data_IF_974381646985
#
_entry.id   IF_974381646985
#
_cell.length_a   1.000
_cell.length_b   1.000
_cell.length_c   1.000
_cell.angle_alpha   90.00
_cell.angle_beta   90.00
_cell.angle_gamma   90.00
#
_symmetry.space_group_name_H-M   'P 1'
#
loop_
_entity.id
_entity.type
_entity.pdbx_description
1 polymer ?
#
# COMPACT_ATOMS: atom_id res chain seq x y z
N UNK A 1 -19.82 5.49 8.83
CA UNK A 1 -19.90 5.59 7.06
C UNK A 1 -19.39 4.36 6.32
N UNK A 2 -19.88 4.04 4.94
CA UNK A 2 -19.64 2.52 4.24
C UNK A 2 -18.05 2.45 4.38
N UNK A 3 -17.55 1.39 4.90
CA UNK A 3 -15.85 0.45 4.59
C UNK A 3 -15.97 0.86 3.37
N UNK A 4 -15.40 0.90 2.41
CA UNK A 4 -14.82 0.59 0.75
C UNK A 4 -13.76 -1.26 0.93
N UNK A 5 -14.24 -1.98 0.30
CA UNK A 5 -13.66 -2.91 0.56
C UNK A 5 -12.96 -3.84 -0.94
N UNK A 6 -11.88 -3.73 -1.12
CA UNK A 6 -11.64 -4.46 -2.16
C UNK A 6 -10.49 -5.87 -2.02
N UNK A 7 -10.52 -6.52 -3.27
CA UNK A 7 -9.53 -7.76 -2.98
C UNK A 7 -8.63 -7.91 -4.22
N UNK A 8 -7.93 -8.77 -4.24
CA UNK A 8 -7.35 -9.36 -5.66
C UNK A 8 -7.82 -9.49 -6.93
N UNK A 9 -9.40 -9.85 -7.01
CA UNK A 9 -10.22 -9.55 -8.05
C UNK A 9 -10.14 -8.36 -8.82
N UNK A 10 -10.04 -7.27 -7.89
CA UNK A 10 -9.64 -5.66 -8.41
C UNK A 10 -8.52 -4.98 -8.60
N UNK A 11 -7.69 -5.58 -8.32
CA UNK A 11 -6.45 -5.28 -8.46
C UNK A 11 -5.94 -4.30 -9.90
N UNK A 12 -6.61 -4.96 -10.80
CA UNK A 12 -6.32 -4.08 -12.30
C UNK A 12 -7.33 -2.48 -12.42
N UNK A 13 -7.84 -2.44 -11.44
CA UNK A 13 -8.41 -1.30 -11.72
C UNK A 13 -8.11 -0.39 -10.54
N UNK A 14 -7.20 -0.96 -9.55
CA UNK A 14 -6.69 -0.12 -8.40
C UNK A 14 -5.48 0.77 -9.16
N UNK A 15 -5.48 1.53 -7.72
CA UNK A 15 -3.76 2.00 -8.28
C UNK A 15 -3.57 2.50 -6.59
N UNK A 16 -2.02 2.63 -6.50
CA UNK A 16 -1.48 2.76 -5.28
C UNK A 16 -0.46 3.72 -5.79
N UNK A 17 -0.49 4.58 -6.66
CA UNK A 17 0.89 5.38 -6.79
C UNK A 17 0.23 6.92 -5.74
N UNK A 18 1.44 7.29 -5.38
CA UNK A 18 1.48 8.45 -4.11
C UNK A 18 0.77 8.06 -3.30
N UNK A 19 0.28 6.94 -3.35
CA UNK A 19 -0.14 6.28 -1.49
C UNK A 19 0.68 6.29 -0.23
N UNK A 20 0.98 7.35 0.74
CA UNK A 20 1.55 7.28 1.80
C UNK A 20 1.42 5.70 2.68
N UNK A 21 2.38 5.35 2.80
CA UNK A 21 2.50 4.27 3.59
C UNK A 21 2.94 5.07 5.02
N UNK A 22 2.22 3.95 6.14
CA UNK A 22 2.74 5.21 7.60
C UNK A 22 3.28 4.10 8.63
N UNK A 23 3.28 2.86 7.94
CA UNK A 23 4.09 1.36 8.48
C UNK A 23 3.36 0.14 8.29
N UNK A 24 4.01 -0.36 8.60
CA UNK A 24 3.29 -2.18 8.09
C UNK A 24 3.33 -3.13 9.54
N UNK A 25 3.14 -3.69 9.45
CA UNK A 25 2.72 -4.97 10.74
C UNK A 25 3.00 -6.62 10.01
N UNK A 26 3.78 -7.36 10.31
CA UNK A 26 3.93 -8.63 10.25
C UNK A 26 3.00 -9.70 11.29
N UNK A 27 2.12 -10.70 11.05
CA UNK A 27 1.12 -11.60 11.78
C UNK A 27 1.91 -13.01 11.37
N UNK A 28 2.39 -13.83 12.59
CA UNK A 28 2.57 -15.12 11.95
C UNK A 28 1.05 -15.77 11.68
N UNK A 29 1.20 -16.96 10.40
CA UNK A 29 0.35 -17.71 10.02
C UNK A 29 0.85 -19.15 10.35
N UNK A 30 0.25 -20.19 9.49
CA UNK A 30 0.12 -21.33 9.61
C UNK A 30 0.76 -21.70 8.95
N UNK A 31 1.71 -23.03 9.11
CA UNK A 31 2.82 -23.72 7.75
C UNK A 31 3.89 -23.10 7.52
N UNK A 32 4.27 -21.80 7.94
CA UNK A 32 5.27 -20.99 7.38
C UNK A 32 5.10 -20.00 6.90
N UNK A 33 4.04 -19.43 6.46
CA UNK A 33 3.59 -18.32 6.05
C UNK A 33 2.65 -17.23 7.17
N UNK A 34 2.90 -16.19 6.40
CA UNK A 34 2.36 -15.18 7.76
C UNK A 34 1.92 -13.96 6.51
N UNK A 35 1.28 -12.93 7.11
CA UNK A 35 0.48 -11.76 6.63
C UNK A 35 1.38 -10.20 7.10
N UNK A 36 1.28 -9.64 5.45
CA UNK A 36 1.51 -8.44 6.28
C UNK A 36 0.54 -7.50 6.17
N UNK A 37 0.46 -6.15 6.83
CA UNK A 37 -0.26 -5.41 6.73
C UNK A 37 0.05 -4.45 6.24
N UNK A 38 -0.05 -3.23 5.35
CA UNK A 38 0.59 -1.72 5.55
C UNK A 38 -0.56 -0.68 5.43
N UNK A 39 -0.42 0.25 6.66
CA UNK A 39 -1.54 1.51 7.00
C UNK A 39 -1.00 2.72 5.87
N UNK A 40 -1.90 2.71 5.27
CA UNK A 40 -2.01 4.02 4.34
C UNK A 40 -3.17 4.96 4.09
N UNK A 41 -2.63 6.33 3.23
CA UNK A 41 -3.00 6.86 2.81
C UNK A 41 -3.82 6.10 1.50
N UNK A 42 -4.92 5.94 1.07
CA UNK A 42 -5.46 5.31 -0.08
C UNK A 42 -6.10 6.33 -0.72
N UNK A 43 -5.68 6.74 -1.83
CA UNK A 43 -6.27 7.94 -2.77
C UNK A 43 -7.06 7.51 -3.46
N UNK A 44 -8.49 7.59 -3.08
CA UNK A 44 -9.87 6.72 -4.08
C UNK A 44 -9.95 7.48 -5.17
N UNK A 45 -9.88 8.92 -5.45
CA UNK A 45 -9.98 9.70 -6.89
C UNK A 45 -8.72 10.82 -7.00
N UNK A 46 -8.31 11.00 -7.34
CA UNK A 46 -7.36 12.23 -8.05
C UNK A 46 -8.30 12.64 -9.42
N UNK A 47 -8.61 14.42 -8.64
CA UNK A 47 -9.22 15.60 -9.64
C UNK A 47 -8.83 16.48 -9.70
N UNK A 48 -8.99 16.55 -11.20
CA UNK A 48 -8.16 17.60 -12.23
C UNK A 48 -9.75 18.87 -11.64
N UNK A 49 -9.09 20.01 -11.52
CA UNK A 49 -10.10 20.85 -11.43
C UNK A 49 -9.19 22.31 -11.91
N UNK A 50 -9.24 22.63 -13.07
CA UNK A 50 -8.54 23.58 -14.09
C UNK A 50 -6.49 23.35 -13.70
N UNK A 51 -5.94 24.07 -13.72
CA UNK A 51 -4.66 24.05 -13.07
C UNK A 51 -4.19 22.92 -11.96
N UNK A 52 -5.18 22.94 -11.36
CA UNK A 52 -5.28 21.94 -10.06
C UNK A 52 -5.16 20.40 -9.34
N UNK A 53 -4.54 19.90 -8.81
CA UNK A 53 -5.41 18.37 -8.30
C UNK A 53 -5.98 18.62 -7.31
N UNK A 54 -6.81 17.50 -6.63
CA UNK A 54 -7.51 17.69 -5.00
C UNK A 54 -7.23 15.96 -5.16
N UNK A 55 -7.73 15.30 -4.25
CA UNK A 55 -7.51 13.60 -4.06
C UNK A 55 -8.52 13.96 -2.97
N UNK A 56 -9.40 12.88 -3.53
CA UNK A 56 -9.93 12.20 -2.25
C UNK A 56 -9.33 11.02 -1.56
N UNK A 57 -9.03 11.33 0.12
CA UNK A 57 -8.10 10.12 0.34
C UNK A 57 -8.60 9.81 1.59
N UNK A 58 -8.62 8.46 2.17
CA UNK A 58 -9.06 7.68 3.06
C UNK A 58 -8.22 6.85 3.53
N UNK A 59 -7.70 6.52 4.68
CA UNK A 59 -6.71 5.99 5.72
C UNK A 59 -7.69 4.18 5.41
N UNK A 60 -6.61 3.71 4.96
CA UNK A 60 -6.49 1.81 4.81
C UNK A 60 -5.75 1.18 5.10
N UNK A 61 -6.09 -0.06 5.06
CA UNK A 61 -5.36 -1.29 5.13
C UNK A 61 -5.39 -2.16 4.07
N UNK A 62 -3.94 -2.43 3.60
CA UNK A 62 -3.52 -3.45 3.03
C UNK A 62 -3.10 -4.59 3.28
N UNK A 63 -3.94 -5.93 2.99
CA UNK A 63 -3.08 -6.58 3.89
C UNK A 63 -2.74 -7.48 2.59
N UNK A 64 -1.71 -8.19 2.52
CA UNK A 64 -0.92 -9.28 1.79
C UNK A 64 -0.84 -10.72 3.07
N UNK A 65 -1.57 -11.50 2.18
CA UNK A 65 -2.23 -13.36 2.74
C UNK A 65 -0.81 -14.37 2.18
N UNK A 66 -1.03 -15.01 3.22
CA UNK A 66 -0.08 -16.54 3.11
C UNK A 66 1.75 -15.62 2.43
N UNK A 67 2.00 -15.10 2.87
CA UNK A 67 3.40 -13.87 2.83
C UNK A 67 4.73 -15.13 3.18
N UNK A 68 5.42 -15.21 2.03
CA UNK A 68 6.72 -15.92 2.04
C UNK A 68 7.57 -14.87 1.32
N UNK A 69 9.08 -15.18 1.96
CA UNK A 69 10.37 -14.68 0.57
C UNK A 69 10.09 -12.88 0.77
N UNK A 70 9.73 -12.30 2.01
CA UNK A 70 9.61 -10.92 2.19
C UNK A 70 10.84 -10.60 2.38
N UNK A 71 11.64 -9.27 1.43
CA UNK A 71 12.73 -7.85 1.43
C UNK A 71 12.15 -7.03 1.70
N UNK A 72 12.37 -6.43 2.15
CA UNK A 72 12.44 -5.03 2.71
C UNK A 72 13.85 -4.04 2.49
N UNK A 73 13.70 -3.10 1.71
CA UNK A 73 14.47 -1.99 1.21
C UNK A 73 14.46 -1.17 1.64
N UNK A 74 14.68 0.86 1.94
CA UNK A 74 14.10 1.60 2.26
C UNK A 74 14.74 2.15 2.54
N UNK A 75 15.61 3.16 1.92
CA UNK A 75 16.57 4.16 2.47
C UNK A 75 16.05 6.25 2.29
N UNK A 76 16.15 6.13 3.58
CA UNK A 76 15.90 7.92 4.02
C UNK A 76 17.70 8.23 4.30
N UNK A 77 18.28 7.80 4.39
CA UNK A 77 19.59 8.52 4.26
C UNK A 77 20.22 8.74 2.64
N UNK A 78 20.46 8.36 1.73
CA UNK A 78 20.04 8.76 0.29
C UNK A 78 20.00 10.38 0.10
N UNK A 79 17.99 10.39 0.48
CA UNK A 79 17.96 11.56 0.02
C UNK A 79 18.52 12.59 1.36
N UNK A 80 19.05 12.36 2.20
CA UNK A 80 19.15 13.12 3.32
C UNK A 80 17.91 13.94 4.12
N UNK A 81 16.96 12.94 4.16
CA UNK A 81 15.67 13.18 4.44
C UNK A 81 15.21 12.77 5.89
N UNK A 82 14.43 13.78 6.83
CA UNK A 82 13.60 13.09 8.11
C UNK A 82 12.81 11.36 7.47
N UNK A 83 12.56 11.12 9.02
CA UNK A 83 11.85 9.90 8.53
C UNK A 83 10.56 10.63 8.50
N UNK A 84 9.30 9.60 7.96
CA UNK A 84 7.92 10.04 7.48
C UNK A 84 7.59 8.94 7.11
N UNK A 85 6.16 8.98 6.42
CA UNK A 85 5.41 7.74 5.64
C UNK A 85 6.36 7.70 4.26
N UNK A 86 6.42 6.74 3.56
CA UNK A 86 7.03 6.32 2.54
C UNK A 86 5.73 6.55 1.37
N UNK A 87 6.23 6.98 0.17
CA UNK A 87 5.24 7.09 -1.00
C UNK A 87 5.41 6.02 -1.98
N UNK A 88 4.32 5.22 -2.55
CA UNK A 88 4.42 4.52 -3.66
C UNK A 88 4.79 4.94 -4.49
N UNK A 89 5.45 4.13 -6.11
CA UNK A 89 5.22 4.50 -7.42
C UNK A 89 3.74 3.57 -7.66
N UNK A 90 3.55 2.75 -7.21
CA UNK A 90 2.64 1.57 -7.05
C UNK A 90 3.07 0.12 -6.89
N UNK A 91 2.42 -0.42 -7.48
CA UNK A 91 2.03 -2.39 -6.60
C UNK A 91 2.23 -3.40 -7.97
N UNK A 92 3.22 -3.86 -8.36
CA UNK A 92 3.32 -5.09 -9.17
C UNK A 92 2.78 -6.38 -8.85
N UNK A 93 2.63 -7.12 -9.83
CA UNK A 93 2.49 -8.38 -9.56
C UNK A 93 2.83 -9.06 -10.62
N UNK A 94 3.51 -9.89 -10.52
CA UNK A 94 4.14 -11.28 -11.62
C UNK A 94 3.76 -12.85 -11.17
N UNK A 95 4.01 -13.23 -12.38
CA UNK A 95 3.92 -15.28 -12.14
C UNK A 95 5.47 -15.38 -12.34
N UNK A 96 5.64 -16.36 -11.48
CA UNK A 96 7.49 -16.48 -11.35
C UNK A 96 6.86 -18.19 -11.58
N UNK A 97 7.96 -18.82 -12.28
CA UNK A 97 8.45 -20.13 -12.01
C UNK A 97 8.95 -20.64 -10.96
N UNK A 98 8.86 -21.62 -9.51
CA UNK A 98 9.87 -22.64 -8.85
C UNK A 98 9.66 -23.65 -9.11
N UNK A 99 10.86 -24.21 -8.80
CA UNK A 99 10.88 -25.82 -8.93
C UNK A 99 9.66 -26.71 -8.41
N UNK A 100 8.62 -26.35 -7.44
CA UNK A 100 8.06 -26.77 -6.89
C UNK A 100 6.23 -26.38 -7.22
N UNK A 101 6.48 -25.00 -7.71
CA UNK A 101 5.27 -24.07 -7.64
C UNK A 101 5.16 -22.46 -8.75
N UNK A 102 4.30 -22.39 -9.20
CA UNK A 102 4.27 -21.08 -9.77
C UNK A 102 3.81 -19.76 -8.79
N UNK A 103 4.77 -18.79 -8.17
CA UNK A 103 5.34 -18.03 -7.58
C UNK A 103 3.97 -16.66 -8.17
N UNK A 104 3.21 -16.05 -7.21
CA UNK A 104 2.81 -15.04 -7.44
C UNK A 104 3.98 -13.92 -6.33
N UNK A 105 4.49 -13.40 -6.87
CA UNK A 105 5.07 -12.47 -6.79
C UNK A 105 5.07 -11.12 -6.39
N UNK A 106 5.06 -10.41 -5.60
CA UNK A 106 4.34 -8.91 -5.45
C UNK A 106 5.47 -7.85 -5.11
N UNK A 107 5.45 -7.21 -5.86
CA UNK A 107 6.68 -5.70 -5.54
C UNK A 107 5.87 -4.55 -5.67
N UNK A 108 5.88 -3.86 -4.24
CA UNK A 108 5.83 -2.79 -3.76
C UNK A 108 6.96 -1.56 -4.35
N UNK A 109 6.88 -0.43 -5.42
CA UNK A 109 7.62 -0.18 -5.75
C UNK A 109 7.42 0.98 -5.05
N UNK A 110 8.84 2.30 -4.17
CA UNK A 110 8.71 2.86 -3.56
C UNK A 110 9.30 4.39 -4.52
N UNK A 111 8.81 5.66 -4.68
CA UNK A 111 9.27 6.36 -4.92
C UNK A 111 9.67 7.48 -4.69
N UNK A 112 9.05 7.61 -3.10
CA UNK A 112 9.89 8.67 -2.06
C UNK A 112 10.18 7.43 -0.50
N UNK A 113 11.13 7.72 -0.10
CA UNK A 113 12.30 8.08 -0.12
C UNK A 113 13.13 7.20 -1.35
N UNK A 114 12.62 6.79 -2.45
CA UNK A 114 13.56 4.81 -2.76
C UNK A 114 13.42 3.56 -2.09
N UNK A 115 13.26 3.00 -2.78
CA UNK A 115 12.98 1.34 -2.11
C UNK A 115 12.33 0.87 -2.97
N UNK A 116 11.84 -0.67 -2.45
CA UNK A 116 10.78 -1.25 -2.63
C UNK A 116 10.75 -2.48 -1.57
N UNK A 117 9.41 -2.71 -1.48
CA UNK A 117 9.42 -4.39 -0.84
C UNK A 117 8.88 -5.45 -1.18
N UNK A 118 9.11 -6.72 -1.17
CA UNK A 118 9.31 -7.47 -2.38
C UNK A 118 8.76 -8.68 -1.43
N UNK A 119 7.95 -9.60 -1.61
CA UNK A 119 7.46 -10.71 -1.16
C UNK A 119 6.63 -11.81 -2.33
N UNK A 120 6.55 -12.97 -2.10
CA UNK A 120 5.42 -13.85 -2.44
C UNK A 120 4.11 -14.12 -1.54
N UNK A 121 2.75 -13.83 -2.14
CA UNK A 121 1.75 -13.91 -1.64
C UNK A 121 0.75 -14.45 -2.64
N UNK A 122 -0.53 -15.17 -1.98
CA UNK A 122 -1.62 -15.86 -2.70
C UNK A 122 -2.58 -14.45 -3.09
N UNK A 123 -2.37 -13.29 -2.92
CA UNK A 123 -3.15 -11.91 -2.84
C UNK A 123 -3.36 -11.15 -1.52
N UNK A 124 -4.39 -10.12 -1.92
CA UNK A 124 -4.70 -9.27 -0.98
C UNK A 124 -6.16 -8.77 -0.24
N UNK A 125 -6.29 -8.44 0.84
CA UNK A 125 -7.56 -7.38 0.97
C UNK A 125 -7.26 -6.48 0.88
N UNK A 126 -7.98 -5.25 0.69
CA UNK A 126 -8.04 -3.61 1.42
C UNK A 126 -9.43 -3.07 1.83
N UNK A 127 -8.78 -2.66 3.00
CA UNK A 127 -10.60 -1.89 3.65
C UNK A 127 -10.33 -0.33 4.19
N UNK A 128 -10.74 0.30 3.74
CA UNK A 128 -10.65 2.00 4.44
C UNK A 128 -11.74 1.76 5.98
N UNK A 129 -10.75 2.36 6.89
CA UNK A 129 -11.17 2.37 8.47
C UNK A 129 -11.53 3.96 8.31
N UNK A 130 -11.27 4.86 8.24
CA UNK A 130 -11.28 6.53 8.54
C UNK A 130 -12.19 6.61 7.31
N UNK A 131 -12.77 8.23 7.50
CA UNK A 131 -13.38 9.23 6.79
C UNK A 131 -12.58 9.08 5.17
N UNK A 132 -13.49 9.60 4.51
CA UNK A 132 -12.82 9.93 3.02
C UNK A 132 -12.80 11.72 3.40
N UNK A 133 -11.44 11.99 3.07
CA UNK A 133 -10.37 13.52 3.03
C UNK A 133 -10.70 14.24 1.39
N UNK A 134 -11.58 15.00 1.43
CA UNK A 134 -10.87 16.24 -0.18
C UNK A 134 -9.65 16.42 0.11
N UNK A 135 -8.52 16.36 0.07
CA UNK A 135 -7.38 16.98 0.37
C UNK A 135 -6.90 17.49 -1.00
N UNK A 136 -6.17 18.83 -0.54
CA UNK A 136 -5.19 19.02 -1.64
C UNK A 136 -3.66 18.51 -1.69
N UNK A 137 -3.62 17.25 -0.92
CA UNK A 137 -2.23 16.46 -0.71
C UNK A 137 -2.92 14.96 -0.87
N UNK A 138 -1.66 14.22 -1.61
CA UNK A 138 -1.66 13.13 -1.24
C UNK A 138 -1.89 12.15 -0.32
N UNK A 139 -1.52 12.75 0.89
CA UNK A 139 -1.64 12.28 2.44
C UNK A 139 -1.95 12.69 3.20
N UNK A 140 -2.54 11.74 4.48
CA UNK A 140 -3.33 13.05 4.93
C UNK A 140 -2.76 13.37 6.54
N UNK A 141 -2.92 14.37 6.94
CA UNK A 141 -2.87 14.75 8.37
C UNK A 141 -3.16 13.58 10.06
N UNK A 142 -2.09 13.99 10.79
CA UNK A 142 -2.42 12.47 11.82
C UNK A 142 -3.73 13.22 12.12
N UNK A 143 -4.68 14.55 11.71
CA UNK A 143 -5.56 14.84 12.89
C UNK A 143 -6.56 14.29 11.86
N UNK A 144 -6.63 13.97 10.40
CA UNK A 144 -7.19 13.33 9.70
C UNK A 144 -7.82 12.23 9.40
N UNK A 145 -6.38 11.36 10.23
CA UNK A 145 -6.19 10.02 10.43
C UNK A 145 -7.08 9.28 11.63
N UNK A 146 -7.65 10.19 11.92
CA UNK A 146 -8.78 9.79 13.08
C UNK A 146 -10.29 8.96 12.49
N UNK A 147 -10.15 7.57 13.61
CA UNK A 147 -11.45 7.00 13.16
C UNK A 147 -12.91 7.64 13.49
N UNK A 148 -13.74 7.49 12.56
CA UNK A 148 -14.92 8.43 12.64
C UNK A 148 -16.01 8.49 13.91
#
# INVERSE_FOLDING_TARGET
MPTRQWSTTDFEQMSWHDCHVHGFRVTEGEHGAGEIEFDLDYILEWRCKGEGYSFLVAPATLRFHQVTDLRIAIDWSAPIAALGPFSLAGIERRSEPRPLHTAAVWVLQINWPEGNIQFESTGFTQCTWGREVLSMQQGLAPSERSAA
#
